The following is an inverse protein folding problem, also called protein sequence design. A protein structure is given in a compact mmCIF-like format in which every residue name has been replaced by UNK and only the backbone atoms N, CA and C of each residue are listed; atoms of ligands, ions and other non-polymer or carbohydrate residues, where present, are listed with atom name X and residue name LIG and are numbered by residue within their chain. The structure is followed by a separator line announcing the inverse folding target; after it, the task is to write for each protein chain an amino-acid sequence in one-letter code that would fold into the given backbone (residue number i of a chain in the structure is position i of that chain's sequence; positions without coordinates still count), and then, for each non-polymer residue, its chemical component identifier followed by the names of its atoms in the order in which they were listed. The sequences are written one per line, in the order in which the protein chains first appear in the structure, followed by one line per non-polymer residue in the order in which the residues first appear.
data_IF_628468115677
#
_entry.id   IF_628468115677
#
_cell.length_a   1.000
_cell.length_b   1.000
_cell.length_c   1.000
_cell.angle_alpha   90.00
_cell.angle_beta   90.00
_cell.angle_gamma   90.00
#
_symmetry.space_group_name_H-M   'P 1'
#
loop_
_entity.id
_entity.type
_entity.pdbx_description
1 polymer ?
#
# COMPACT_ATOMS: atom_id res chain seq x y z
N UNK A 1 -26.83 62.29 -3.57
CA UNK A 1 -26.11 62.00 -4.92
C UNK A 1 -24.72 61.50 -4.49
N UNK A 2 -24.46 59.81 -5.40
CA UNK A 2 -23.80 59.17 -5.43
C UNK A 2 -22.73 59.49 -6.13
N UNK A 3 -21.15 59.57 -5.89
CA UNK A 3 -20.39 58.19 -6.53
C UNK A 3 -19.67 57.88 -5.46
N UNK A 4 -19.05 56.85 -5.74
CA UNK A 4 -18.95 55.03 -6.82
C UNK A 4 -17.23 54.78 -6.21
N UNK A 5 -17.76 53.64 -5.56
CA UNK A 5 -16.69 52.28 -6.18
C UNK A 5 -14.92 52.50 -5.51
N UNK A 6 -14.42 51.96 -4.97
CA UNK A 6 -13.27 51.37 -5.28
C UNK A 6 -13.17 50.08 -4.15
N UNK A 7 -12.49 49.34 -4.42
CA UNK A 7 -11.65 47.65 -4.26
C UNK A 7 -12.03 46.97 -2.79
N UNK A 8 -12.57 45.57 -3.33
CA UNK A 8 -12.31 44.88 -2.45
C UNK A 8 -10.81 44.23 -2.32
N UNK A 9 -10.16 44.31 -1.71
CA UNK A 9 -9.13 43.41 -1.13
C UNK A 9 -9.02 42.65 -0.25
N UNK A 10 -9.55 41.68 -0.82
CA UNK A 10 -9.52 39.79 -0.56
C UNK A 10 -8.09 39.59 -0.20
N UNK A 11 -7.23 39.76 1.18
CA UNK A 11 -5.43 39.23 1.26
C UNK A 11 -5.60 37.87 1.30
N UNK A 12 -5.37 37.03 0.72
CA UNK A 12 -4.65 35.49 0.86
C UNK A 12 -4.14 35.26 2.15
N UNK A 13 -4.48 33.89 2.28
CA UNK A 13 -3.26 33.59 3.72
C UNK A 13 -3.47 31.96 4.43
N UNK A 14 -3.23 31.13 3.27
CA UNK A 14 -2.27 29.60 3.63
C UNK A 14 -3.66 28.97 3.89
N UNK A 15 -4.02 28.07 3.06
CA UNK A 15 -4.22 26.54 2.95
C UNK A 15 -3.07 25.77 2.80
N UNK A 16 -2.89 25.34 4.09
CA UNK A 16 -1.59 24.59 4.27
C UNK A 16 -2.20 23.06 3.59
N UNK A 17 -2.39 22.92 2.10
CA UNK A 17 -2.82 21.72 1.47
C UNK A 17 -1.37 21.37 1.09
N UNK A 18 -0.61 20.62 2.03
CA UNK A 18 0.43 19.78 2.36
C UNK A 18 -0.15 18.52 1.41
N UNK A 19 0.15 18.83 -0.31
CA UNK A 19 -0.16 17.50 -1.24
C UNK A 19 1.17 16.67 -0.95
N UNK A 20 1.05 16.39 -0.06
CA UNK A 20 2.37 15.09 0.11
C UNK A 20 2.34 14.29 -0.81
N UNK A 21 3.09 14.51 -2.14
CA UNK A 21 3.00 12.94 -2.20
C UNK A 21 3.31 11.30 -1.69
N UNK A 22 2.17 10.76 -2.03
CA UNK A 22 2.29 9.37 -1.01
C UNK A 22 3.74 8.77 -1.82
N UNK A 23 4.55 8.27 -0.54
CA UNK A 23 5.92 8.02 -0.95
C UNK A 23 5.73 6.46 -1.77
N UNK A 24 6.22 5.94 -3.19
CA UNK A 24 5.81 4.81 -4.03
C UNK A 24 6.14 3.56 -3.23
N UNK A 25 7.08 3.77 -2.47
CA UNK A 25 8.39 3.07 -1.38
C UNK A 25 8.22 2.87 -0.11
N UNK A 26 8.29 1.66 0.68
CA UNK A 26 8.40 1.84 1.90
C UNK A 26 9.32 1.11 2.66
N UNK A 27 10.12 1.37 3.70
CA UNK A 27 10.75 0.83 4.42
C UNK A 27 10.14 -0.37 5.19
N UNK A 28 10.61 -1.15 5.83
CA UNK A 28 10.44 -2.41 6.79
C UNK A 28 9.80 -1.78 8.09
N UNK A 29 10.71 -0.73 8.60
CA UNK A 29 9.69 -0.04 9.31
C UNK A 29 8.88 0.98 9.64
N UNK A 30 8.77 1.67 8.57
CA UNK A 30 7.42 2.10 8.05
C UNK A 30 6.19 1.14 7.44
N UNK A 31 6.53 -0.02 7.34
CA UNK A 31 5.67 -1.33 6.87
C UNK A 31 4.85 -1.31 8.66
N UNK A 32 6.15 -1.99 9.50
CA UNK A 32 5.16 -2.22 10.34
C UNK A 32 4.60 -1.14 11.73
N UNK A 33 5.08 0.46 11.03
CA UNK A 33 4.43 1.18 12.01
C UNK A 33 3.09 1.18 11.46
N UNK A 34 2.50 1.20 10.14
CA UNK A 34 1.54 1.38 9.15
C UNK A 34 0.28 0.13 9.61
N UNK A 35 0.81 -1.30 9.29
CA UNK A 35 0.64 -2.07 10.28
C UNK A 35 -0.06 -2.14 11.54
N UNK A 36 0.84 -1.80 12.42
CA UNK A 36 -0.08 -1.85 13.93
C UNK A 36 -0.63 -0.37 13.90
N UNK A 37 -1.00 0.74 12.86
CA UNK A 37 -1.52 1.53 12.76
C UNK A 37 -3.15 1.00 12.02
N UNK A 38 -3.37 -0.30 11.82
CA UNK A 38 -4.12 -0.50 10.89
C UNK A 38 -4.99 -0.11 10.03
N UNK A 39 -3.93 1.17 9.53
CA UNK A 39 -4.59 2.46 8.70
C UNK A 39 -4.13 1.60 6.43
N UNK A 40 -3.96 0.78 7.08
CA UNK A 40 -3.27 0.13 4.92
C UNK A 40 -3.95 -1.39 5.16
N UNK A 41 -3.93 -1.55 3.73
CA UNK A 41 -4.32 -3.28 3.27
C UNK A 41 -2.67 -3.33 2.79
N UNK A 42 -2.51 -3.99 3.01
CA UNK A 42 -1.57 -5.33 2.96
C UNK A 42 -1.41 -6.29 2.23
N UNK A 43 -0.79 -6.33 0.89
CA UNK A 43 -0.93 -7.38 -0.40
C UNK A 43 -0.10 -7.42 -0.69
N UNK A 44 -0.10 -9.29 -0.42
CA UNK A 44 1.36 -10.38 -0.59
C UNK A 44 1.17 -11.08 -2.11
N UNK A 45 1.55 -10.83 -3.11
CA UNK A 45 1.62 -11.32 -4.17
C UNK A 45 2.30 -12.35 -4.79
N UNK A 46 3.15 -13.19 -3.86
CA UNK A 46 3.52 -13.90 -3.80
C UNK A 46 2.49 -15.40 -3.82
N UNK A 47 3.01 -16.55 -5.05
CA UNK A 47 2.02 -17.40 -4.88
C UNK A 47 1.56 -17.90 -3.67
N UNK A 48 0.46 -18.94 -3.72
CA UNK A 48 -0.52 -19.40 -2.45
C UNK A 48 0.31 -20.36 -2.03
N UNK A 49 1.46 -21.22 -2.63
CA UNK A 49 2.47 -22.45 -2.43
C UNK A 49 3.36 -21.59 -1.55
N UNK A 50 3.69 -20.71 -1.85
CA UNK A 50 4.90 -19.64 -1.14
C UNK A 50 4.63 -19.19 0.57
N UNK A 51 3.54 -19.02 0.31
CA UNK A 51 2.60 -18.56 1.68
C UNK A 51 2.68 -19.93 3.09
N UNK A 52 2.28 -20.81 1.99
CA UNK A 52 1.76 -22.04 2.63
C UNK A 52 3.06 -22.67 3.09
N UNK A 53 4.39 -22.26 2.74
CA UNK A 53 5.33 -23.11 2.86
C UNK A 53 6.24 -22.39 3.59
N UNK A 54 6.71 -21.05 3.44
CA UNK A 54 7.43 -20.01 4.46
C UNK A 54 6.45 -19.38 5.51
N UNK A 55 5.52 -18.82 4.86
CA UNK A 55 4.73 -17.84 6.54
C UNK A 55 4.42 -16.81 5.17
N UNK A 56 3.70 -15.92 5.73
CA UNK A 56 3.11 -14.66 5.39
C UNK A 56 3.86 -13.30 6.01
N UNK A 57 3.27 -12.18 5.93
CA UNK A 57 3.37 -11.08 6.78
C UNK A 57 2.04 -11.27 7.51
N UNK A 58 2.42 -10.92 8.62
CA UNK A 58 0.92 -11.04 9.80
C UNK A 58 -0.17 -9.68 9.42
N UNK A 59 -1.29 -9.49 8.95
CA UNK A 59 -2.20 -8.57 8.67
C UNK A 59 -2.47 -8.51 6.83
N UNK A 60 -1.14 -9.42 6.55
CA UNK A 60 -1.57 -9.06 4.88
C UNK A 60 -2.36 -10.65 4.13
N UNK A 61 -2.90 -10.09 3.40
CA UNK A 61 -4.18 -10.70 2.36
C UNK A 61 -2.95 -11.63 0.89
N UNK A 62 -3.28 -12.61 0.67
CA UNK A 62 -2.81 -13.18 -0.48
C UNK A 62 -3.67 -13.10 -1.99
N UNK A 63 -2.94 -12.29 -2.46
CA UNK A 63 -3.71 -12.23 -4.10
C UNK A 63 -2.36 -12.23 -4.98
N UNK A 64 -2.09 -13.61 -5.47
CA UNK A 64 -1.30 -13.96 -6.83
C UNK A 64 -0.96 -12.63 -7.65
N UNK A 65 0.27 -12.10 -8.23
CA UNK A 65 0.43 -11.06 -8.78
C UNK A 65 -0.29 -11.30 -10.42
N UNK A 66 -0.65 -12.19 -10.77
CA UNK A 66 -1.39 -12.58 -12.42
C UNK A 66 -3.08 -12.63 -11.90
N UNK A 67 -3.18 -12.20 -10.48
CA UNK A 67 -4.85 -12.31 -10.13
C UNK A 67 -5.40 -10.64 -9.33
N UNK A 68 -4.29 -9.91 -9.53
CA UNK A 68 -4.71 -7.92 -8.93
C UNK A 68 -5.18 -7.33 -9.70
N UNK A 69 -4.80 -7.33 -11.17
CA UNK A 69 -5.47 -7.07 -11.81
C UNK A 69 -7.19 -7.17 -11.84
N UNK A 70 -7.15 -8.34 -11.87
CA UNK A 70 -8.92 -8.67 -11.77
C UNK A 70 -9.58 -8.59 -10.22
N UNK A 71 -8.33 -8.45 -9.51
CA UNK A 71 -8.73 -8.78 -8.26
C UNK A 71 -9.31 -6.99 -7.75
N UNK A 72 -8.62 -5.96 -8.18
CA UNK A 72 -8.53 -4.56 -8.05
C UNK A 72 -9.86 -3.70 -8.82
N UNK A 73 -10.53 -4.80 -9.68
CA UNK A 73 -11.58 -4.21 -10.53
C UNK A 73 -13.10 -5.18 -10.10
N UNK A 74 -13.07 -6.43 -9.57
CA UNK A 74 -14.27 -7.13 -9.82
C UNK A 74 -15.32 -6.64 -8.62
N UNK A 75 -16.40 -6.71 -7.87
CA UNK A 75 -17.03 -5.67 -7.80
C UNK A 75 -16.49 -6.53 -5.82
N UNK A 76 -17.14 -5.33 -4.93
CA UNK A 76 -16.64 -5.58 -3.53
C UNK A 76 -17.41 -6.82 -3.12
N UNK A 77 -18.22 -7.53 -3.31
CA UNK A 77 -18.51 -8.55 -2.90
C UNK A 77 -18.21 -10.07 -3.03
N UNK A 78 -17.84 -9.88 -4.63
CA UNK A 78 -17.06 -11.25 -5.14
C UNK A 78 -15.40 -11.37 -4.41
N UNK A 79 -15.03 -9.97 -4.24
CA UNK A 79 -13.99 -9.53 -3.12
C UNK A 79 -13.75 -10.19 -1.91
N UNK A 80 -14.43 -9.85 -1.21
CA UNK A 80 -15.43 -10.22 -0.08
C UNK A 80 -14.74 -11.87 -0.14
N UNK A 81 -15.93 -12.28 -0.56
CA UNK A 81 -16.02 -13.28 -0.79
C UNK A 81 -14.78 -14.91 -1.24
N UNK A 82 -13.99 -13.92 -1.67
CA UNK A 82 -12.73 -14.94 -2.56
C UNK A 82 -11.65 -14.72 -1.63
N UNK A 83 -11.24 -13.52 -0.87
CA UNK A 83 -10.16 -13.28 -0.25
C UNK A 83 -10.48 -12.84 1.50
N UNK A 84 -11.96 -12.84 1.86
CA UNK A 84 -12.58 -12.77 2.94
C UNK A 84 -12.00 -11.62 3.64
N UNK A 85 -11.89 -10.31 2.61
CA UNK A 85 -11.34 -9.11 3.15
C UNK A 85 -12.22 -8.25 2.29
N UNK A 86 -12.54 -6.47 3.51
CA UNK A 86 -12.91 -6.08 1.97
C UNK A 86 -12.41 -5.29 1.57
N UNK A 87 -12.89 -5.13 -0.23
CA UNK A 87 -11.98 -3.98 -1.18
C UNK A 87 -11.90 -3.01 -0.96
N UNK A 88 -10.28 -2.59 -0.74
CA UNK A 88 -9.96 -1.21 -0.54
C UNK A 88 -10.30 -0.22 -1.57
N UNK A 89 -10.61 0.86 -1.24
CA UNK A 89 -10.99 2.08 -1.91
C UNK A 89 -10.06 2.56 -3.07
N UNK A 90 -10.19 3.46 -3.89
CA UNK A 90 -9.23 4.16 -5.07
C UNK A 90 -7.73 4.93 -3.27
N UNK A 91 -8.92 5.15 -2.88
CA UNK A 91 -8.18 6.48 -2.17
C UNK A 91 -7.06 5.66 -1.05
N UNK A 92 -7.83 4.58 -0.17
CA UNK A 92 -6.78 3.88 0.52
C UNK A 92 -5.55 3.63 0.16
N UNK A 93 -4.63 3.36 1.74
CA UNK A 93 -3.27 3.03 1.45
C UNK A 93 -3.24 1.51 1.18
N UNK A 94 -2.92 0.73 0.12
CA UNK A 94 -2.34 -0.11 -0.64
C UNK A 94 -1.17 -0.58 -0.64
N UNK A 95 -0.50 -1.86 0.47
CA UNK A 95 0.52 -1.79 0.35
C UNK A 95 1.33 -3.04 -0.37
N UNK A 96 1.76 -3.45 -1.72
CA UNK A 96 2.28 -4.39 -2.30
C UNK A 96 3.54 -4.89 -1.58
N UNK A 97 3.54 -6.57 -1.32
CA UNK A 97 4.49 -7.22 -0.66
C UNK A 97 4.67 -8.27 -1.68
N UNK A 98 6.20 -9.06 -2.05
CA UNK A 98 6.01 -9.85 -2.33
C UNK A 98 7.75 -10.94 -1.50
N UNK A 99 8.13 -11.29 -2.63
CA UNK A 99 9.90 -12.44 -2.14
C UNK A 99 10.94 -11.14 -1.58
N UNK A 100 10.96 -10.50 -3.04
CA UNK A 100 12.04 -9.01 -3.34
C UNK A 100 11.85 -8.43 -4.16
N UNK A 101 10.64 -7.37 -4.36
CA UNK A 101 9.85 -6.51 -4.65
C UNK A 101 9.73 -6.30 -5.93
N UNK A 102 10.15 -7.43 -6.77
CA UNK A 102 10.29 -6.99 -8.06
C UNK A 102 8.58 -7.15 -8.81
N UNK A 103 8.14 -8.71 -7.63
CA UNK A 103 6.56 -8.51 -8.20
C UNK A 103 5.90 -7.28 -7.79
N UNK A 104 5.85 -7.19 -6.53
CA UNK A 104 5.39 -5.66 -5.68
C UNK A 104 4.82 -4.67 -6.61
N UNK A 105 6.13 -4.84 -6.99
CA UNK A 105 6.10 -3.23 -8.18
C UNK A 105 5.31 -3.29 -9.42
N UNK A 106 5.53 -4.71 -9.96
CA UNK A 106 4.36 -4.71 -11.38
C UNK A 106 3.13 -4.60 -10.45
N UNK A 107 2.78 -4.99 -9.26
CA UNK A 107 1.17 -5.14 -8.70
C UNK A 107 0.94 -3.08 -8.05
N UNK A 108 2.05 -2.83 -8.01
CA UNK A 108 1.93 -1.22 -7.83
C UNK A 108 1.23 -0.47 -8.62
N UNK A 109 2.21 -0.72 -9.66
CA UNK A 109 2.13 0.06 -11.34
C UNK A 109 0.71 -0.14 -11.95
N UNK A 110 0.39 -1.65 -11.87
CA UNK A 110 -1.01 -1.85 -12.34
C UNK A 110 -2.51 -1.26 -11.20
N UNK A 111 -2.01 -1.41 -10.04
CA UNK A 111 -3.09 -0.48 -9.03
C UNK A 111 -3.08 0.77 -9.00
N UNK A 112 -2.12 1.41 -9.77
CA UNK A 112 -1.56 2.93 -10.01
C UNK A 112 -2.23 3.37 -10.98
N UNK A 113 -2.59 2.51 -12.79
CA UNK A 113 -2.94 2.04 -13.58
C UNK A 113 -4.52 2.46 -13.64
N UNK A 114 -5.32 1.28 -12.31
CA UNK A 114 -6.77 1.31 -12.22
C UNK A 114 -6.95 2.57 -11.21
N UNK A 115 -6.07 3.70 -11.32
CA UNK A 115 -6.26 4.82 -10.46
C UNK A 115 -6.33 4.62 -8.26
N UNK A 116 -5.79 3.81 -7.99
CA UNK A 116 -5.58 3.72 -6.30
C UNK A 116 -3.79 4.68 -6.64
N UNK A 117 -4.26 5.94 -5.77
CA UNK A 117 -3.51 6.77 -6.69
C UNK A 117 -2.39 6.63 -4.64
N UNK A 118 -2.60 5.94 -3.71
CA UNK A 118 -2.14 5.85 -2.44
C UNK A 118 -1.50 4.53 -2.52
N UNK A 119 -1.56 3.58 -3.70
CA UNK A 119 -0.80 2.44 -4.04
C UNK A 119 0.60 2.40 -3.78
N UNK A 120 1.81 1.61 -3.00
CA UNK A 120 3.05 1.77 -2.09
C UNK A 120 3.23 0.24 -2.75
N UNK A 121 4.56 -0.13 -2.82
CA UNK A 121 5.64 -1.15 -2.54
C UNK A 121 6.40 -0.98 -1.75
N UNK A 122 6.44 -2.72 -0.80
CA UNK A 122 7.75 -2.92 -0.04
C UNK A 122 8.73 -3.56 -0.62
N UNK A 123 9.81 -2.89 -0.91
CA UNK A 123 10.91 -3.37 -1.71
C UNK A 123 11.33 -4.50 -1.13
N UNK A 124 11.26 -4.30 0.17
CA UNK A 124 12.77 -5.48 1.10
C UNK A 124 12.10 -6.85 1.04
N UNK A 125 10.49 -7.06 0.78
CA UNK A 125 9.88 -8.14 0.45
C UNK A 125 10.15 -9.10 1.37
N UNK A 126 9.47 -10.49 1.40
CA UNK A 126 9.51 -11.53 2.97
C UNK A 126 10.87 -11.59 2.98
N UNK A 127 11.67 -11.62 1.82
CA UNK A 127 12.96 -11.73 2.26
C UNK A 127 13.76 -10.83 3.05
N UNK A 128 13.38 -9.54 3.06
CA UNK A 128 13.98 -8.26 4.40
C UNK A 128 12.70 -8.55 5.59
N UNK A 129 11.94 -8.86 5.39
CA UNK A 129 10.66 -9.26 6.93
C UNK A 129 11.17 -10.40 7.53
N UNK A 130 11.53 -11.37 7.38
CA UNK A 130 12.15 -12.73 7.93
C UNK A 130 13.86 -12.39 8.62
N UNK A 131 14.68 -11.09 7.89
CA UNK A 131 15.96 -11.07 8.34
C UNK A 131 15.44 -10.30 9.95
N UNK A 132 14.76 -9.26 9.59
CA UNK A 132 14.48 -8.28 11.16
C UNK A 132 13.27 -9.16 12.08
N UNK A 133 12.37 -9.92 12.03
CA UNK A 133 11.65 -11.02 12.59
C UNK A 133 12.44 -11.86 13.22
N UNK A 134 13.34 -12.87 12.67
CA UNK A 134 14.33 -13.98 12.52
C UNK A 134 15.73 -13.47 12.43
N UNK A 135 16.28 -12.30 13.30
CA UNK A 135 17.69 -12.48 13.47
C UNK A 135 18.06 -13.69 13.53
N UNK A 136 18.86 -14.50 12.75
CA UNK A 136 19.55 -15.69 12.32
C UNK A 136 21.10 -15.16 13.79
N UNK A 137 20.35 -15.62 15.09
CA UNK A 137 21.78 -15.94 15.94
C UNK A 137 23.21 -16.14 15.18
N UNK A 138 24.08 -15.36 14.85
CA UNK A 138 25.36 -15.02 14.39
C UNK A 138 25.97 -16.14 15.46
N UNK A 139 26.07 -16.94 15.27
CA UNK A 139 27.03 -18.01 16.55
C UNK A 139 28.51 -17.49 15.95
N UNK A 140 28.99 -16.70 16.78
CA UNK A 140 30.42 -16.25 16.30
C UNK A 140 31.50 -17.37 16.62
N UNK A 141 32.35 -17.91 15.44
CA UNK A 141 33.40 -18.36 15.53
C UNK A 141 34.51 -17.74 16.30
#
# INVERSE_FOLDING_TARGET
MLPGSQDLKSIQGSCHNVCTAVPKHITYKELKNLLTSGNIMLIDVRETWEILQHGKIPGSINIPLSEVGQALQMNPKDFEEKYHEVKPSKSDSIVFSCQAGVRSKKAMDTAISLGFSSAQQYAGGWKEWVTYEFPEKKQGH
#
